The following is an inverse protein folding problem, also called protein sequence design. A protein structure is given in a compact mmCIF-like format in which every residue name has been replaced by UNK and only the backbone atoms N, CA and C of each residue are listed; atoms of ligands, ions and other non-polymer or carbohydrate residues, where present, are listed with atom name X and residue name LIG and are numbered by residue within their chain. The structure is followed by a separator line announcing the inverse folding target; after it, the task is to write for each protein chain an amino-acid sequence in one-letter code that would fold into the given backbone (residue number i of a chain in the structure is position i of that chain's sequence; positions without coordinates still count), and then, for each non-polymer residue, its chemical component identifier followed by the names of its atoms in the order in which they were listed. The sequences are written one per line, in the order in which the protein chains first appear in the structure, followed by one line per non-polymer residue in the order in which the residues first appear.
data_IF_544719368607
#
_entry.id   IF_544719368607
#
_cell.length_a   1.000
_cell.length_b   1.000
_cell.length_c   1.000
_cell.angle_alpha   90.00
_cell.angle_beta   90.00
_cell.angle_gamma   90.00
#
_symmetry.space_group_name_H-M   'P 1'
#
loop_
_entity.id
_entity.type
_entity.pdbx_description
1 polymer ?
#
# COMPACT_ATOMS: atom_id res chain seq x y z
N UNK A 1 22.29 7.83 13.23
CA UNK A 1 21.26 7.08 13.31
C UNK A 1 20.28 7.32 12.01
N UNK A 2 20.05 6.22 10.69
CA UNK A 2 19.17 6.41 10.26
C UNK A 2 17.45 6.06 11.23
N UNK A 3 16.92 6.74 11.60
CA UNK A 3 15.52 6.68 12.35
C UNK A 3 14.55 6.60 11.08
N UNK A 4 14.22 5.39 10.77
CA UNK A 4 13.49 4.44 9.44
C UNK A 4 11.98 5.53 10.49
N UNK A 5 11.61 6.64 9.62
CA UNK A 5 10.28 7.73 9.46
C UNK A 5 9.07 6.87 9.16
N UNK A 6 9.38 5.59 8.45
CA UNK A 6 8.68 5.06 7.60
C UNK A 6 7.14 4.07 8.42
N UNK A 7 7.98 3.57 9.87
CA UNK A 7 6.88 3.27 10.42
C UNK A 7 6.09 3.54 11.60
N UNK A 8 6.20 5.05 11.77
CA UNK A 8 5.42 5.63 12.53
C UNK A 8 4.84 6.45 11.82
N UNK A 9 3.54 7.02 11.61
CA UNK A 9 3.04 8.31 11.12
C UNK A 9 3.07 9.42 11.79
N UNK A 10 3.79 9.97 10.66
CA UNK A 10 5.11 11.28 11.27
C UNK A 10 4.42 12.94 10.51
N UNK A 11 4.76 13.69 10.51
CA UNK A 11 4.67 15.22 9.94
C UNK A 11 5.96 14.94 9.05
N UNK A 12 6.87 14.20 9.48
CA UNK A 12 8.10 13.79 9.04
C UNK A 12 8.03 13.48 7.50
N UNK A 13 8.00 13.75 6.32
CA UNK A 13 7.78 12.75 5.08
C UNK A 13 8.02 12.98 3.90
N UNK A 14 9.58 13.46 3.82
CA UNK A 14 9.89 13.74 2.65
C UNK A 14 10.27 12.87 1.32
N UNK A 15 9.71 11.36 2.04
CA UNK A 15 9.82 10.16 1.03
C UNK A 15 8.57 10.20 -0.21
N UNK A 16 7.76 10.70 0.71
CA UNK A 16 6.62 10.93 0.29
C UNK A 16 6.06 12.55 -0.76
N UNK A 17 5.27 12.21 -1.62
CA UNK A 17 4.78 13.41 -2.75
C UNK A 17 3.54 13.27 -2.19
N UNK A 18 2.86 14.74 -2.16
CA UNK A 18 1.80 14.87 -1.83
C UNK A 18 1.24 15.55 -2.95
N UNK A 19 0.49 15.13 -3.83
CA UNK A 19 -0.13 15.92 -5.09
C UNK A 19 -1.74 15.56 -4.95
N UNK A 20 -2.67 16.42 -6.04
CA UNK A 20 -3.97 16.17 -6.28
C UNK A 20 -4.33 14.09 -6.82
N UNK A 21 -3.24 14.14 -7.33
CA UNK A 21 -3.15 12.44 -7.18
C UNK A 21 -2.10 11.66 -6.46
N UNK A 22 -3.00 10.36 -6.37
CA UNK A 22 -2.32 9.42 -5.75
C UNK A 22 -0.89 8.77 -5.70
N UNK A 23 -0.04 8.62 -5.45
CA UNK A 23 1.18 8.12 -5.66
C UNK A 23 1.58 6.43 -5.64
N UNK A 24 1.50 5.49 -6.33
CA UNK A 24 2.38 4.14 -5.95
C UNK A 24 3.38 4.12 -5.77
N UNK A 25 4.35 3.93 -4.64
CA UNK A 25 5.83 3.65 -4.42
C UNK A 25 5.61 2.13 -4.63
N UNK A 26 6.93 2.06 -5.23
CA UNK A 26 7.86 0.53 -5.43
C UNK A 26 8.99 0.58 -5.17
N UNK A 27 10.02 -0.25 -4.72
CA UNK A 27 11.38 -0.67 -4.17
C UNK A 27 12.09 -0.45 -6.03
N UNK A 28 13.29 -0.41 -6.44
CA UNK A 28 14.11 -0.20 -7.70
C UNK A 28 13.82 -1.39 -8.41
N UNK A 29 13.63 -2.68 -7.43
CA UNK A 29 13.65 -3.96 -7.96
C UNK A 29 12.20 -4.00 -8.48
N UNK A 30 11.10 -3.19 -8.31
CA UNK A 30 9.67 -3.38 -8.67
C UNK A 30 9.13 -4.39 -7.61
N UNK A 31 9.10 -4.35 -6.59
CA UNK A 31 8.31 -4.25 -5.48
C UNK A 31 7.27 -3.46 -4.67
N UNK A 32 6.27 -4.02 -4.87
CA UNK A 32 5.09 -2.71 -4.45
C UNK A 32 5.56 -2.55 -3.06
N UNK A 33 5.08 -1.35 -2.54
CA UNK A 33 5.25 -0.55 -0.99
C UNK A 33 3.71 -0.45 -0.78
N UNK A 34 3.39 1.08 -0.83
CA UNK A 34 2.29 1.56 -0.07
C UNK A 34 2.05 3.19 -1.18
N UNK A 35 0.76 3.67 -0.48
CA UNK A 35 0.59 4.83 -1.70
C UNK A 35 0.70 6.09 -0.75
N UNK A 36 1.02 7.68 -1.83
CA UNK A 36 1.16 8.79 -0.94
C UNK A 36 0.39 8.68 0.39
N UNK A 37 -0.77 8.03 0.26
CA UNK A 37 -2.02 8.61 1.89
C UNK A 37 -2.30 7.04 2.75
N UNK A 38 -1.76 6.30 2.13
CA UNK A 38 -2.33 4.93 2.76
C UNK A 38 -1.66 3.32 2.19
N UNK A 39 -2.38 2.51 2.81
CA UNK A 39 -1.60 1.12 1.84
C UNK A 39 -1.97 0.73 0.79
N UNK A 40 -1.51 -0.12 0.34
CA UNK A 40 -2.07 -0.68 -1.14
C UNK A 40 -2.40 -1.74 -0.88
N UNK A 41 -3.64 -2.03 -1.75
CA UNK A 41 -4.23 -3.57 -1.48
C UNK A 41 -4.38 -3.96 -3.24
N UNK A 42 -4.35 -5.34 -3.62
CA UNK A 42 -4.83 -5.47 -4.90
C UNK A 42 -5.40 -6.59 -4.76
N UNK A 43 -6.40 -6.65 -5.57
CA UNK A 43 -7.34 -7.94 -5.77
C UNK A 43 -7.07 -8.65 -7.04
N UNK A 44 -6.20 -10.10 -6.75
CA UNK A 44 -6.12 -10.70 -7.83
C UNK A 44 -6.62 -12.18 -7.62
N UNK A 45 -7.69 -12.86 -8.37
CA UNK A 45 -7.63 -14.27 -8.92
C UNK A 45 -8.75 -14.49 -7.58
N UNK A 46 -10.29 -13.57 -7.65
CA UNK A 46 -10.82 -13.42 -6.55
C UNK A 46 -10.40 -13.63 -5.03
N UNK A 47 -8.87 -13.48 -4.76
CA UNK A 47 -8.34 -13.07 -3.70
C UNK A 47 -7.76 -11.54 -3.48
N UNK A 48 -7.75 -11.10 -1.69
CA UNK A 48 -7.22 -9.82 -1.95
C UNK A 48 -5.74 -9.63 -1.40
N UNK A 49 -4.95 -9.16 -1.91
CA UNK A 49 -3.34 -9.01 -1.17
C UNK A 49 -2.78 -7.59 -0.88
N UNK A 50 -1.99 -7.74 0.30
CA UNK A 50 -1.38 -6.25 0.47
C UNK A 50 0.11 -6.25 0.89
N UNK A 51 1.45 -5.82 0.62
CA UNK A 51 2.82 -5.52 1.13
C UNK A 51 2.70 -5.96 2.24
N UNK A 52 3.95 -6.47 2.72
CA UNK A 52 4.12 -7.38 3.77
C UNK A 52 4.56 -5.61 4.68
N UNK A 53 4.55 -5.36 5.92
CA UNK A 53 5.24 -4.16 6.52
C UNK A 53 6.77 -4.31 6.44
N UNK A 54 7.21 -5.53 6.43
CA UNK A 54 8.79 -5.81 6.48
C UNK A 54 9.38 -5.32 5.48
N UNK A 55 8.80 -4.84 4.40
CA UNK A 55 9.13 -3.79 3.38
C UNK A 55 9.34 -2.57 3.95
N UNK A 56 8.98 -2.02 5.02
CA UNK A 56 9.28 -0.87 5.76
C UNK A 56 8.07 0.30 5.27
N UNK A 57 7.00 -0.09 5.13
CA UNK A 57 5.66 0.75 5.08
C UNK A 57 5.07 1.08 6.07
N UNK A 58 4.78 1.79 6.59
CA UNK A 58 3.36 1.68 7.22
C UNK A 58 2.32 0.89 7.73
N UNK A 59 2.41 0.41 9.04
CA UNK A 59 1.51 -0.33 9.26
C UNK A 59 0.35 0.06 9.53
N UNK A 60 -0.84 0.27 8.78
CA UNK A 60 -1.40 1.16 8.76
C UNK A 60 -3.00 0.60 9.75
N UNK A 61 -3.47 1.02 10.23
CA UNK A 61 -4.25 1.11 11.36
C UNK A 61 -5.69 0.03 10.67
N UNK A 62 -5.85 0.82 9.23
CA UNK A 62 -7.09 -0.30 8.63
C UNK A 62 -6.81 -1.36 8.03
N UNK A 63 -5.61 -1.53 7.52
CA UNK A 63 -4.90 -2.65 6.83
C UNK A 63 -4.78 -3.49 8.10
N UNK A 64 -3.97 -3.26 9.00
CA UNK A 64 -4.45 -4.25 10.34
C UNK A 64 -5.32 -4.65 10.69
N UNK A 65 -6.68 -4.47 10.41
CA UNK A 65 -7.85 -4.22 10.88
C UNK A 65 -8.38 -5.34 9.92
N UNK A 66 -7.88 -5.14 8.16
CA UNK A 66 -8.11 -6.23 7.22
C UNK A 66 -7.81 -7.35 7.20
N UNK A 67 -6.41 -7.58 7.57
CA UNK A 67 -5.43 -8.66 8.28
C UNK A 67 -5.75 -9.74 9.25
N UNK A 68 -6.17 -8.76 10.49
CA UNK A 68 -6.53 -9.31 11.67
C UNK A 68 -8.36 -10.40 11.15
N UNK A 69 -8.90 -9.82 10.41
CA UNK A 69 -10.69 -10.28 9.97
C UNK A 69 -10.13 -11.25 9.03
N UNK A 70 -9.14 -11.44 8.25
CA UNK A 70 -9.02 -12.45 7.38
C UNK A 70 -9.31 -12.29 6.21
N UNK A 71 -9.11 -10.74 5.63
CA UNK A 71 -9.56 -10.25 4.30
C UNK A 71 -8.83 -10.03 3.92
N UNK A 72 -8.02 -9.83 3.45
CA UNK A 72 -6.61 -9.44 3.25
C UNK A 72 -5.49 -10.54 3.69
N UNK A 73 -4.78 -11.00 2.87
CA UNK A 73 -3.21 -11.81 3.26
C UNK A 73 -2.16 -10.80 2.63
N UNK A 74 -0.93 -10.94 3.32
CA UNK A 74 0.24 -10.56 2.96
C UNK A 74 0.77 -11.18 1.81
N UNK A 75 1.57 -10.38 0.69
CA UNK A 75 2.21 -10.65 -0.28
C UNK A 75 3.08 -10.11 -0.81
N UNK A 76 4.39 -10.46 -1.08
CA UNK A 76 5.69 -9.29 -2.00
C UNK A 76 4.70 -9.36 -3.11
N UNK A 77 4.31 -7.73 -4.01
CA UNK A 77 3.46 -7.91 -4.63
C UNK A 77 4.87 -6.87 -5.62
N UNK A 78 4.12 -7.07 -7.18
CA UNK A 78 5.13 -6.48 -7.76
C UNK A 78 4.58 -5.78 -9.03
N UNK A 79 5.50 -4.73 -9.94
CA UNK A 79 4.47 -4.19 -10.85
C UNK A 79 3.65 -4.85 -11.78
N UNK A 80 4.49 -6.51 -12.01
CA UNK A 80 3.43 -7.29 -13.13
C UNK A 80 2.41 -7.20 -12.34
N UNK A 81 2.27 -7.86 -11.17
CA UNK A 81 1.08 -7.89 -10.23
C UNK A 81 0.05 -6.88 -10.60
N UNK A 82 0.37 -6.06 -10.60
CA UNK A 82 -0.27 -5.00 -10.57
C UNK A 82 -0.99 -4.30 -11.64
N UNK A 83 -0.10 -4.76 -12.75
CA UNK A 83 -0.99 -4.48 -14.56
C UNK A 83 -2.10 -5.83 -14.70
N UNK A 84 -1.12 -6.83 -13.96
CA UNK A 84 -2.69 -7.66 -14.16
C UNK A 84 -3.64 -8.00 -13.15
N UNK A 85 -3.62 -6.67 -12.20
CA UNK A 85 -4.72 -6.93 -10.80
C UNK A 85 -6.22 -6.72 -11.55
N UNK A 86 -7.22 -7.54 -10.92
CA UNK A 86 -8.83 -6.95 -11.10
C UNK A 86 -9.15 -5.86 -10.48
N UNK A 87 -8.53 -5.44 -9.44
CA UNK A 87 -8.83 -4.10 -8.90
C UNK A 87 -7.60 -3.69 -8.12
N UNK A 88 -7.23 -2.36 -8.20
CA UNK A 88 -6.60 -1.77 -7.45
C UNK A 88 -7.06 -0.91 -6.38
N UNK A 89 -6.92 -1.05 -5.26
CA UNK A 89 -7.42 -0.61 -3.94
C UNK A 89 -6.03 0.33 -2.61
N UNK A 90 -6.90 1.77 -2.87
CA UNK A 90 -5.84 2.25 -1.58
C UNK A 90 -6.66 2.15 0.25
N UNK A 91 -6.35 1.93 0.78
CA UNK A 91 -6.72 1.86 2.42
C UNK A 91 -6.17 2.59 3.38
N UNK A 92 -6.90 3.56 4.31
CA UNK A 92 -6.73 4.18 5.48
C UNK A 92 -7.78 4.08 6.24
N UNK A 93 -7.03 4.98 7.70
CA UNK A 93 -8.45 4.89 8.56
C UNK A 93 -9.42 5.85 8.70
N UNK A 94 -9.53 6.40 7.52
CA UNK A 94 -9.91 7.79 7.72
C UNK A 94 -11.04 7.69 6.53
N UNK A 95 -10.55 6.65 5.22
CA UNK A 95 -11.62 6.38 4.07
C UNK A 95 -12.03 4.74 3.90
N UNK A 96 -11.50 4.38 4.56
CA UNK A 96 -11.24 2.66 4.55
C UNK A 96 -10.78 2.11 3.40
N UNK A 97 -11.61 1.46 2.78
CA UNK A 97 -10.66 0.52 1.51
C UNK A 97 -11.58 1.16 0.55
N UNK A 98 -10.82 1.65 -0.66
CA UNK A 98 -11.37 3.00 -1.80
C UNK A 98 -10.72 2.24 -3.15
N UNK A 99 -11.53 2.24 -4.25
CA UNK A 99 -10.73 2.28 -5.26
C UNK A 99 -10.13 2.39 -5.94
N UNK A 100 -8.93 2.75 -6.65
CA UNK A 100 -7.96 2.95 -6.87
C UNK A 100 -7.86 3.24 -8.82
N UNK A 101 -8.12 3.97 -9.79
CA UNK A 101 -8.25 4.08 -11.26
C UNK A 101 -6.43 4.53 -11.83
N UNK A 102 -5.69 2.99 -12.21
CA UNK A 102 -4.19 3.38 -12.17
C UNK A 102 -4.51 3.90 -13.82
N UNK A 103 -3.97 5.14 -14.58
CA UNK A 103 -3.67 5.38 -15.84
C UNK A 103 -1.89 4.89 -15.93
N UNK A 104 -1.24 3.98 -16.56
CA UNK A 104 -0.12 3.71 -16.69
C UNK A 104 0.50 4.20 -18.01
#
# INVERSE_FOLDING_TARGET
MKQSFTYFKTTYRPHLTVGEQEIIYHTADGKLLETSIGNLVLKMNSKIYTPPSTLGILPGIYRQHLLENGQVEEKILTIEDLKQAETVYGCNAVRGLYELKIDF
#
